data_IF_378348389081
#
_entry.id   IF_378348389081
#
_cell.length_a   1.000
_cell.length_b   1.000
_cell.length_c   1.000
_cell.angle_alpha   90.00
_cell.angle_beta   90.00
_cell.angle_gamma   90.00
#
_symmetry.space_group_name_H-M   'P 1'
#
loop_
_entity.id
_entity.type
_entity.pdbx_description
1 polymer ?
#
# COMPACT_ATOMS: atom_id res chain seq x y z
N UNK A 1 3.88 15.89 18.48
CA UNK A 1 2.72 16.15 17.90
C UNK A 1 1.63 14.65 18.38
N UNK A 2 0.32 14.95 18.73
CA UNK A 2 -0.51 14.31 19.28
C UNK A 2 -1.31 13.81 17.81
N UNK A 3 -2.01 12.65 17.98
CA UNK A 3 -2.36 11.85 17.36
C UNK A 3 -4.07 11.53 17.67
N UNK A 4 -5.15 12.49 17.50
CA UNK A 4 -6.30 12.30 17.94
C UNK A 4 -6.63 10.75 18.26
N UNK A 5 -8.05 10.76 18.80
CA UNK A 5 -8.85 9.82 18.77
C UNK A 5 -9.73 9.31 17.28
N UNK A 6 -9.40 10.66 16.41
CA UNK A 6 -10.47 10.25 15.29
C UNK A 6 -9.11 9.87 13.90
N UNK A 7 -8.12 10.40 14.38
CA UNK A 7 -6.75 10.01 13.06
C UNK A 7 -7.35 8.26 12.44
N UNK A 8 -7.38 7.92 11.79
CA UNK A 8 -7.93 6.71 10.79
C UNK A 8 -6.95 6.18 11.42
N UNK A 9 -7.12 4.53 11.93
CA UNK A 9 -6.50 3.20 11.35
C UNK A 9 -6.40 2.79 10.04
N UNK A 10 -5.33 1.93 9.84
CA UNK A 10 -4.77 1.41 8.52
C UNK A 10 -4.53 -0.08 8.41
N UNK A 11 -5.48 -0.68 7.68
CA UNK A 11 -4.85 -2.34 7.46
C UNK A 11 -5.11 -2.45 6.03
N UNK A 12 -4.04 -3.32 5.47
CA UNK A 12 -3.62 -3.48 4.17
C UNK A 12 -4.18 -5.08 3.84
N UNK A 13 -4.08 -5.38 2.79
CA UNK A 13 -4.28 -6.88 2.13
C UNK A 13 -4.53 -7.02 1.05
N UNK A 14 -2.78 -7.60 -0.17
CA UNK A 14 -2.65 -7.38 -1.09
C UNK A 14 -2.53 -9.29 -1.01
N UNK A 15 -3.82 -9.68 -2.18
CA UNK A 15 -3.94 -10.83 -2.25
C UNK A 15 -3.51 -11.42 -3.44
N UNK A 16 -2.39 -12.07 -3.90
CA UNK A 16 -1.99 -12.59 -5.27
C UNK A 16 -2.73 -13.57 -5.33
N UNK A 17 -3.51 -14.27 -4.73
CA UNK A 17 -4.12 -15.51 -5.77
C UNK A 17 -5.80 -15.25 -4.88
N UNK A 18 -6.59 -14.59 -5.76
CA UNK A 18 -7.75 -14.12 -5.23
C UNK A 18 -8.53 -15.57 -5.68
N UNK A 19 -8.89 -15.95 -6.53
CA UNK A 19 -8.98 -17.44 -6.40
C UNK A 19 -9.08 -18.16 -5.01
N UNK A 20 -8.87 -18.43 -4.33
CA UNK A 20 -8.70 -19.40 -3.00
C UNK A 20 -9.63 -18.97 -1.73
N UNK A 21 -10.54 -17.86 -2.46
CA UNK A 21 -11.78 -17.73 -1.61
C UNK A 21 -12.91 -18.02 -2.44
N UNK A 22 -13.96 -18.37 -1.77
CA UNK A 22 -15.32 -18.25 -2.52
C UNK A 22 -15.68 -17.20 -3.26
N UNK A 23 -16.65 -17.58 -4.41
CA UNK A 23 -16.73 -16.49 -5.70
C UNK A 23 -17.11 -15.01 -5.11
N UNK A 24 -17.72 -15.30 -3.90
CA UNK A 24 -19.04 -14.13 -3.07
C UNK A 24 -18.50 -14.25 -1.62
N UNK A 25 -17.30 -14.67 -1.46
CA UNK A 25 -16.38 -14.52 0.03
C UNK A 25 -15.90 -13.47 -0.13
N UNK A 26 -15.64 -12.44 1.04
CA UNK A 26 -14.31 -11.36 1.38
C UNK A 26 -13.22 -12.16 1.10
N UNK A 27 -12.47 -11.44 0.75
CA UNK A 27 -11.17 -12.17 -0.29
C UNK A 27 -9.92 -11.39 0.90
N UNK A 28 -10.28 -11.56 2.00
CA UNK A 28 -9.00 -11.07 3.01
C UNK A 28 -9.09 -12.77 4.19
N UNK A 29 -7.97 -13.15 4.48
CA UNK A 29 -7.58 -14.55 4.94
C UNK A 29 -8.35 -14.21 6.43
N UNK A 30 -8.83 -15.49 7.11
CA UNK A 30 -9.85 -15.77 8.20
C UNK A 30 -9.56 -17.23 8.63
N UNK A 31 -8.72 -17.33 8.59
CA UNK A 31 -8.44 -19.04 9.37
C UNK A 31 -7.89 -18.83 10.55
N UNK A 32 -8.00 -20.12 11.49
CA UNK A 32 -7.82 -20.38 12.96
C UNK A 32 -6.25 -19.65 13.19
N UNK A 33 -5.43 -19.87 12.19
CA UNK A 33 -4.42 -19.35 12.40
C UNK A 33 -4.08 -17.59 12.14
N UNK A 34 -4.75 -17.60 10.99
CA UNK A 34 -4.52 -16.11 10.53
C UNK A 34 -5.60 -15.63 10.32
N UNK A 35 -6.43 -15.12 11.30
CA UNK A 35 -7.92 -14.45 11.52
C UNK A 35 -8.34 -13.37 11.60
N UNK A 36 -7.39 -12.32 10.64
CA UNK A 36 -7.28 -11.24 10.07
C UNK A 36 -8.00 -10.81 9.92
N UNK A 37 -9.47 -11.16 8.98
CA UNK A 37 -10.52 -10.43 8.62
C UNK A 37 -11.67 -10.05 9.86
N UNK A 38 -11.40 -11.64 10.50
CA UNK A 38 -12.25 -10.76 12.43
C UNK A 38 -11.06 -10.12 13.09
N UNK A 39 -9.62 -10.32 13.37
CA UNK A 39 -9.10 -9.10 14.14
C UNK A 39 -9.37 -7.59 13.47
N UNK A 40 -9.45 -7.32 12.19
CA UNK A 40 -9.98 -6.20 11.31
C UNK A 40 -11.26 -5.48 11.71
N UNK A 41 -12.59 -6.41 12.07
CA UNK A 41 -13.69 -6.32 12.57
C UNK A 41 -13.69 -5.55 13.99
N UNK A 42 -12.91 -6.77 14.59
CA UNK A 42 -13.12 -6.57 15.87
C UNK A 42 -12.05 -5.21 16.34
N UNK A 43 -11.27 -4.52 15.59
CA UNK A 43 -10.48 -3.04 15.84
C UNK A 43 -11.81 -2.23 15.53
N UNK A 44 -12.67 -2.22 14.44
CA UNK A 44 -13.92 -1.69 14.33
C UNK A 44 -14.37 -1.46 15.04
N UNK A 45 -15.13 -2.42 15.86
CA UNK A 45 -16.13 -2.87 16.86
C UNK A 45 -15.47 -1.96 18.48
N UNK A 46 -14.20 -1.81 18.49
CA UNK A 46 -13.44 -0.84 19.47
C UNK A 46 -13.89 0.47 19.51
N UNK A 47 -12.70 0.39 18.34
CA UNK A 47 -12.97 1.75 18.03
C UNK A 47 -14.17 2.53 17.00
N UNK A 48 -15.46 2.55 17.04
CA UNK A 48 -16.22 2.70 16.78
C UNK A 48 -16.86 4.09 15.84
N UNK A 49 -16.56 5.02 16.80
CA UNK A 49 -16.21 6.33 16.23
C UNK A 49 -15.15 6.68 15.49
N UNK A 50 -14.18 6.15 15.18
CA UNK A 50 -12.46 6.25 14.07
C UNK A 50 -12.80 5.70 12.96
N UNK A 51 -12.35 6.14 11.90
CA UNK A 51 -12.65 5.12 10.52
C UNK A 51 -11.52 4.68 10.27
N UNK A 52 -11.67 3.05 10.21
CA UNK A 52 -10.98 2.11 9.73
C UNK A 52 -10.38 1.65 8.23
N UNK A 53 -9.55 2.35 7.58
CA UNK A 53 -8.90 1.68 6.47
C UNK A 53 -8.92 0.76 5.86
N UNK A 54 -9.52 -0.12 5.08
CA UNK A 54 -8.73 -1.45 4.96
C UNK A 54 -8.25 -1.05 3.15
N UNK A 55 -6.80 -0.70 2.90
CA UNK A 55 -6.18 -0.91 1.65
C UNK A 55 -5.87 -2.69 0.95
N UNK A 56 -6.78 -2.29 0.24
CA UNK A 56 -6.97 -3.63 -0.82
C UNK A 56 -5.90 -3.44 -1.72
N UNK A 57 -5.17 -5.35 -2.02
CA UNK A 57 -5.58 -5.16 -4.14
C UNK A 57 -5.47 -6.34 -4.56
N UNK A 58 -5.59 -6.81 -5.42
CA UNK A 58 -5.79 -8.00 -6.50
C UNK A 58 -6.59 -8.16 -7.40
N UNK A 59 -7.11 -9.25 -8.16
CA UNK A 59 -8.06 -9.30 -9.42
C UNK A 59 -8.82 -9.76 -8.80
N UNK A 60 -9.96 -9.18 -7.76
CA UNK A 60 -10.86 -9.72 -7.07
C UNK A 60 -12.38 -10.15 -7.97
N UNK A 61 -12.60 -10.65 -8.16
CA UNK A 61 -14.06 -11.06 -8.66
C UNK A 61 -15.26 -10.34 -8.43
N UNK A 62 -15.74 -9.69 -9.23
CA UNK A 62 -17.17 -8.87 -9.25
C UNK A 62 -17.97 -9.15 -7.69
N UNK A 63 -18.03 -10.81 -7.74
CA UNK A 63 -18.85 -11.18 -6.39
C UNK A 63 -17.83 -11.14 -5.06
N UNK A 64 -16.46 -10.82 -4.71
CA UNK A 64 -15.83 -10.53 -4.06
C UNK A 64 -15.61 -9.07 -4.03
N UNK A 65 -15.78 -8.27 -4.79
CA UNK A 65 -16.18 -6.68 -5.19
C UNK A 65 -17.43 -6.77 -3.91
N UNK A 66 -18.60 -7.06 -4.20
CA UNK A 66 -19.27 -6.90 -3.46
C UNK A 66 -19.43 -7.35 -2.22
N UNK A 67 -18.80 -8.32 -1.93
CA UNK A 67 -18.64 -8.96 -0.57
C UNK A 67 -18.07 -7.73 -0.08
N UNK A 68 -17.14 -7.39 0.02
CA UNK A 68 -16.15 -5.84 0.16
C UNK A 68 -16.99 -4.80 0.88
N UNK A 69 -17.82 -4.56 -0.77
CA UNK A 69 -18.97 -3.54 -0.08
C UNK A 69 -20.25 -3.62 0.70
N UNK A 70 -20.19 -5.37 1.45
CA UNK A 70 -21.39 -6.09 2.00
C UNK A 70 -20.56 -5.27 3.36
N UNK A 71 -19.31 -5.48 3.46
CA UNK A 71 -18.39 -5.38 4.72
C UNK A 71 -18.55 -3.91 5.29
N UNK A 72 -18.77 -3.19 4.25
CA UNK A 72 -18.49 -1.47 4.37
C UNK A 72 -20.41 -0.98 5.25
N UNK A 73 -21.08 -1.27 4.67
CA UNK A 73 -22.47 -1.70 5.14
C UNK A 73 -22.50 -1.96 6.40
N UNK A 74 -22.26 -3.27 6.25
CA UNK A 74 -22.42 -4.09 7.83
C UNK A 74 -21.66 -3.08 9.00
N UNK A 75 -20.42 -2.45 8.84
CA UNK A 75 -19.75 -1.71 9.72
C UNK A 75 -19.31 -0.71 9.27
N UNK A 76 -20.31 0.60 9.16
CA UNK A 76 -19.74 2.09 8.76
C UNK A 76 -18.56 2.37 8.81
N UNK A 77 -17.82 2.48 9.73
CA UNK A 77 -16.63 2.85 9.73
C UNK A 77 -15.46 2.07 9.10
N UNK A 78 -15.65 1.18 8.63
CA UNK A 78 -14.70 0.34 8.05
C UNK A 78 -14.64 1.25 6.12
N UNK A 79 -13.70 1.52 5.74
CA UNK A 79 -13.46 1.83 4.42
C UNK A 79 -12.58 1.18 3.80
N UNK A 80 -13.18 0.16 2.96
CA UNK A 80 -12.33 -0.32 2.08
C UNK A 80 -11.57 0.83 0.87
N UNK A 81 -10.30 0.61 0.34
CA UNK A 81 -10.33 1.15 -0.42
C UNK A 81 -8.90 0.16 -1.34
N UNK A 82 -9.78 0.44 -2.82
CA UNK A 82 -8.54 -0.20 -3.87
C UNK A 82 -7.30 0.44 -4.08
N UNK A 83 -6.17 -0.38 -4.10
CA UNK A 83 -5.05 0.55 -4.61
C UNK A 83 -4.83 1.48 -5.46
N UNK A 84 -5.67 0.62 -6.57
CA UNK A 84 -5.69 1.37 -8.39
C UNK A 84 -6.84 2.28 -8.02
N UNK A 85 -7.32 2.83 -7.04
CA UNK A 85 -8.06 4.02 -7.40
C UNK A 85 -7.50 4.95 -6.58
N UNK A 86 -6.15 4.52 -6.34
CA UNK A 86 -5.51 5.72 -6.27
C UNK A 86 -4.03 6.36 -7.27
N UNK A 87 -3.98 7.61 -6.78
CA UNK A 87 -2.97 7.76 -7.71
C UNK A 87 -1.85 8.65 -7.27
N UNK A 88 -0.61 7.49 -7.36
CA UNK A 88 0.35 7.66 -6.60
C UNK A 88 1.98 8.02 -7.47
N UNK A 89 1.82 8.66 -9.13
CA UNK A 89 2.49 9.27 -10.11
C UNK A 89 3.64 10.11 -9.44
N UNK A 90 2.60 11.46 -8.58
CA UNK A 90 3.56 12.38 -7.75
C UNK A 90 4.71 11.60 -6.78
N UNK A 91 4.69 10.50 -6.63
CA UNK A 91 5.88 10.30 -5.76
C UNK A 91 6.62 9.22 -6.82
N UNK A 92 6.59 8.99 -7.56
CA UNK A 92 7.15 8.52 -9.00
C UNK A 92 8.40 9.04 -9.32
N UNK A 93 9.26 7.95 -10.25
CA UNK A 93 10.55 8.60 -10.16
C UNK A 93 10.81 7.45 -11.32
N UNK A 94 11.52 7.97 -12.90
CA UNK A 94 11.98 6.66 -13.55
C UNK A 94 13.23 6.06 -13.27
N UNK A 95 13.92 4.92 -13.54
CA UNK A 95 14.78 4.03 -12.88
C UNK A 95 15.87 4.79 -13.81
N UNK A 96 15.92 5.04 -14.78
CA UNK A 96 16.83 5.23 -15.65
C UNK A 96 17.42 6.88 -15.25
N UNK A 97 16.76 7.78 -14.57
CA UNK A 97 17.07 8.58 -13.53
C UNK A 97 17.93 8.41 -12.77
N UNK A 98 17.21 7.64 -11.81
CA UNK A 98 18.07 7.38 -10.45
C UNK A 98 19.25 7.09 -10.76
N UNK A 99 19.63 5.78 -12.06
CA UNK A 99 20.57 5.17 -12.59
C UNK A 99 21.48 6.06 -12.63
N UNK A 100 21.75 7.20 -13.57
CA UNK A 100 21.95 8.38 -14.18
C UNK A 100 22.60 9.22 -13.21
N UNK A 101 21.98 9.20 -12.41
CA UNK A 101 22.10 10.77 -11.11
C UNK A 101 23.50 9.73 -10.11
N UNK A 102 23.03 8.31 -9.98
CA UNK A 102 24.06 7.47 -9.37
C UNK A 102 25.61 7.30 -9.92
N UNK A 103 25.47 7.19 -11.53
CA UNK A 103 26.63 6.80 -11.94
C UNK A 103 27.28 8.34 -12.18
N UNK A 104 26.53 9.67 -12.28
CA UNK A 104 27.11 10.70 -12.05
C UNK A 104 27.73 11.05 -10.86
N UNK A 105 26.87 10.81 -9.70
CA UNK A 105 27.63 11.09 -8.36
C UNK A 105 29.14 9.69 -7.91
N UNK A 106 28.72 8.84 -8.50
CA UNK A 106 29.94 7.81 -8.35
C UNK A 106 31.16 8.11 -8.98
N UNK A 107 30.93 8.67 -10.14
CA UNK A 107 31.87 8.82 -10.95
C UNK A 107 33.07 10.22 -10.90
N UNK A 108 32.20 10.87 -10.31
CA UNK A 108 32.40 12.25 -9.85
C UNK A 108 33.69 12.21 -8.02
N UNK A 109 33.59 10.66 -7.44
CA UNK A 109 34.16 11.24 -6.68
C UNK A 109 35.99 10.46 -6.98
N UNK A 110 36.83 10.33 -6.33
CA UNK A 110 38.36 9.58 -6.48
C UNK A 110 38.12 8.28 -6.27
N UNK A 111 38.89 7.43 -7.28
CA UNK A 111 39.32 6.61 -7.71
C UNK A 111 39.44 5.65 -6.59
N UNK A 112 40.16 6.19 -5.55
CA UNK A 112 40.37 5.56 -4.15
C UNK A 112 39.38 5.45 -3.33
N UNK A 113 38.51 5.98 -3.52
CA UNK A 113 37.15 5.70 -2.66
C UNK A 113 35.71 5.28 -3.45
N UNK A 114 36.16 4.98 -4.77
CA UNK A 114 34.50 4.94 -5.52
C UNK A 114 34.40 3.48 -4.94
N UNK A 115 33.17 3.00 -5.16
CA UNK A 115 32.59 1.93 -5.54
C UNK A 115 32.14 1.20 -6.53
N UNK A 116 33.48 0.95 -7.31
CA UNK A 116 33.49 0.09 -8.65
C UNK A 116 32.71 -0.75 -8.47
N UNK A 117 32.18 -2.10 -7.77
CA UNK A 117 31.04 -2.73 -8.37
C UNK A 117 29.92 -2.46 -7.99
N UNK A 118 29.33 -1.78 -6.75
CA UNK A 118 28.24 -1.14 -7.03
C UNK A 118 27.93 -0.35 -8.70
N UNK A 119 29.00 0.64 -8.95
CA UNK A 119 28.88 1.20 -10.12
C UNK A 119 28.87 0.67 -11.46
N UNK A 120 29.36 -1.26 -11.41
CA UNK A 120 29.12 -1.76 -12.45
C UNK A 120 27.88 -2.59 -12.94
N UNK A 121 27.47 -2.92 -11.07
CA UNK A 121 25.99 -3.32 -11.57
C UNK A 121 24.87 -2.19 -11.50
N UNK A 122 25.16 -1.14 -11.24
CA UNK A 122 24.17 0.21 -11.61
C UNK A 122 24.11 0.33 -13.28
N UNK A 123 25.04 0.58 -14.02
CA UNK A 123 25.41 0.46 -15.20
C UNK A 123 24.79 -0.69 -15.98
N UNK A 124 24.83 -2.22 -15.41
CA UNK A 124 24.15 -3.28 -15.78
C UNK A 124 22.66 -3.33 -15.97
N UNK A 125 22.43 -2.44 -14.39
CA UNK A 125 20.80 -2.85 -14.24
C UNK A 125 19.79 -1.49 -15.28
N UNK A 126 21.17 0.01 -15.55
CA UNK A 126 20.17 0.92 -16.49
C UNK A 126 20.64 0.31 -18.15
N UNK A 127 21.46 -0.38 -18.47
CA UNK A 127 21.15 -1.13 -19.45
C UNK A 127 19.98 -2.64 -19.86
N UNK A 128 19.71 -2.65 -19.00
CA UNK A 128 18.33 -3.50 -19.06
C UNK A 128 17.33 -2.96 -19.09
N UNK A 129 17.29 -2.43 -18.48
CA UNK A 129 15.95 -0.76 -18.20
C UNK A 129 15.72 -0.46 -19.51
N UNK A 130 16.99 0.33 -20.35
CA UNK A 130 16.77 0.63 -21.57
C UNK A 130 16.72 -0.07 -23.00
N UNK A 131 16.60 -1.54 -22.50
CA UNK A 131 16.45 -2.39 -23.40
C UNK A 131 15.33 -3.00 -23.27
N UNK A 132 14.41 -3.18 -22.03
CA UNK A 132 12.89 -4.16 -21.72
C UNK A 132 12.31 -3.02 -21.87
N UNK A 133 12.03 -2.00 -21.00
CA UNK A 133 11.64 -0.60 -20.71
C UNK A 133 12.02 -0.10 -19.88
N UNK A 134 12.68 1.27 -20.92
CA UNK A 134 13.22 2.92 -20.75
C UNK A 134 12.71 3.37 -19.92
N UNK A 135 10.97 3.47 -19.71
CA UNK A 135 9.88 4.44 -19.15
C UNK A 135 9.63 3.49 -18.11
N UNK A 136 10.40 2.19 -17.47
CA UNK A 136 10.42 1.99 -15.93
C UNK A 136 10.54 3.07 -14.85
N UNK A 137 9.90 3.00 -14.12
CA UNK A 137 9.52 3.69 -12.89
C UNK A 137 9.61 2.74 -11.22
N UNK A 138 10.06 3.65 -10.21
CA UNK A 138 10.09 2.72 -9.10
C UNK A 138 8.23 2.32 -9.19
N UNK A 139 7.43 3.17 -9.08
CA UNK A 139 5.72 2.45 -9.10
C UNK A 139 5.71 1.23 -9.90
N UNK A 140 5.89 1.63 -11.09
CA UNK A 140 5.73 0.37 -12.03
C UNK A 140 6.57 -0.93 -11.55
N UNK A 141 7.70 -0.60 -11.48
CA UNK A 141 9.31 -1.33 -10.94
C UNK A 141 8.31 -2.23 -10.11
N UNK A 142 7.78 -1.82 -8.74
CA UNK A 142 7.21 -2.27 -7.40
C UNK A 142 6.28 -3.24 -7.82
N UNK A 143 5.81 -3.02 -8.72
CA UNK A 143 3.89 -3.18 -8.99
C UNK A 143 4.10 -4.63 -9.73
N UNK A 144 5.15 -4.35 -10.34
CA UNK A 144 5.37 -6.08 -11.07
C UNK A 144 6.15 -7.13 -9.71
N UNK A 145 6.61 -6.90 -8.79
CA UNK A 145 6.68 -7.55 -7.92
C UNK A 145 6.04 -8.56 -6.94
N UNK A 146 6.53 -9.77 -6.82
CA UNK A 146 5.57 -10.59 -5.73
C UNK A 146 5.84 -10.32 -4.48
N UNK A 147 4.59 -10.66 -3.84
CA UNK A 147 5.11 -10.34 -2.27
C UNK A 147 5.54 -9.33 -1.60
N UNK A 148 5.61 -9.59 -0.15
CA UNK A 148 6.46 -8.63 0.55
C UNK A 148 6.74 -6.87 0.16
N UNK A 149 7.56 -7.08 -0.97
CA UNK A 149 8.37 -5.94 -1.39
C UNK A 149 7.23 -4.95 -2.12
N UNK A 150 6.15 -5.32 -2.51
CA UNK A 150 5.02 -5.10 -3.28
C UNK A 150 4.23 -3.79 -2.60
N UNK A 151 3.99 -4.86 -0.62
CA UNK A 151 2.86 -4.38 0.02
C UNK A 151 3.66 -3.25 0.55
N UNK A 152 5.12 -3.50 1.22
CA UNK A 152 5.58 -2.52 2.05
C UNK A 152 5.60 -1.05 1.00
N UNK A 153 6.19 -1.18 -0.45
CA UNK A 153 5.95 0.01 -0.80
C UNK A 153 4.58 0.91 -1.20
N UNK A 154 3.69 0.43 -1.46
CA UNK A 154 2.43 0.88 -1.24
C UNK A 154 1.95 1.52 0.25
N UNK A 155 2.24 0.58 1.06
CA UNK A 155 2.21 1.08 2.26
C UNK A 155 2.48 2.20 3.15
N UNK A 156 4.10 2.88 2.40
CA UNK A 156 4.57 3.73 2.65
C UNK A 156 4.18 4.98 1.60
N UNK A 157 3.47 4.62 0.69
CA UNK A 157 3.00 5.56 -0.40
C UNK A 157 2.00 6.06 0.30
N UNK A 158 0.86 4.97 0.43
CA UNK A 158 -0.26 5.47 1.43
C UNK A 158 0.26 6.42 2.65
N UNK A 159 1.25 6.12 3.53
CA UNK A 159 1.26 6.88 4.73
C UNK A 159 1.95 8.11 4.22
N UNK A 160 2.02 8.49 2.99
CA UNK A 160 2.75 9.79 2.57
C UNK A 160 1.13 10.86 2.39
N UNK A 161 0.16 9.95 1.95
CA UNK A 161 -1.43 10.65 1.78
C UNK A 161 -1.90 10.62 2.71
N UNK A 162 -1.74 10.07 3.82
CA UNK A 162 -2.44 9.99 5.43
C UNK A 162 -4.24 9.73 4.96
N UNK A 163 -4.61 10.85 6.09
CA UNK A 163 -6.52 10.97 5.85
C UNK A 163 -6.43 11.58 3.91
N UNK A 164 -5.67 11.99 3.34
CA UNK A 164 -6.28 12.66 2.19
C UNK A 164 -6.16 11.14 1.14
N UNK A 165 -5.63 10.18 1.66
CA UNK A 165 -6.07 8.64 0.41
C UNK A 165 -7.55 8.22 0.85
N UNK A 166 -8.01 8.69 1.82
CA UNK A 166 -9.12 8.71 2.04
C UNK A 166 -10.58 9.05 0.99
N UNK A 167 -10.27 10.80 1.41
CA UNK A 167 -10.76 11.75 0.30
C UNK A 167 -10.39 11.52 -1.09
N UNK A 168 -9.30 11.28 -1.88
CA UNK A 168 -9.09 10.41 -3.24
C UNK A 168 -9.50 9.66 -3.37
N UNK A 169 -9.99 8.46 -2.17
CA UNK A 169 -10.62 7.17 -3.15
C UNK A 169 -12.08 7.75 -2.63
N UNK A 170 -12.35 8.82 -2.83
CA UNK A 170 -14.40 9.12 -2.78
C UNK A 170 -14.96 7.99 -1.60
N UNK A 171 -14.39 8.13 -0.39
CA UNK A 171 -15.16 7.28 0.91
C UNK A 171 -15.90 8.08 1.69
N UNK A 172 -17.07 8.07 1.28
CA UNK A 172 -18.09 8.72 2.34
C UNK A 172 -18.34 8.74 3.73
N UNK A 173 -19.05 9.16 4.43
CA UNK A 173 -19.24 8.88 5.99
C UNK A 173 -17.74 9.16 6.87
N UNK A 174 -16.31 9.88 6.37
CA UNK A 174 -15.55 9.96 7.06
C UNK A 174 -15.46 11.43 7.81
N UNK A 175 -16.55 11.48 8.56
CA UNK A 175 -16.50 12.77 9.34
C UNK A 175 -15.77 13.86 9.79
N UNK A 176 -14.77 12.62 10.56
CA UNK A 176 -14.03 13.33 11.58
C UNK A 176 -12.15 13.53 10.73
N UNK A 177 -12.18 12.71 9.09
CA UNK A 177 -11.07 13.00 8.73
C UNK A 177 -10.58 14.53 8.62
N UNK A 178 -9.52 14.89 9.09
CA UNK A 178 -8.73 16.07 8.86
C UNK A 178 -8.11 16.08 6.83
N UNK A 179 -8.07 16.78 6.51
CA UNK A 179 -7.13 17.24 5.07
C UNK A 179 -5.79 17.10 5.82
N UNK A 180 -4.59 16.35 4.76
CA UNK A 180 -3.47 16.48 5.84
C UNK A 180 -3.12 15.95 6.96
N UNK A 181 -4.41 15.35 7.55
CA UNK A 181 -4.00 14.48 8.63
C UNK A 181 -3.07 13.28 8.36
N UNK A 182 -3.14 12.60 9.66
CA UNK A 182 -2.29 11.41 9.66
C UNK A 182 -2.63 10.32 9.67
N UNK A 183 -1.92 8.96 10.10
CA UNK A 183 -2.81 7.34 9.75
C UNK A 183 -2.00 6.68 10.48
N UNK A 184 -2.53 5.72 11.22
CA UNK A 184 -2.09 4.47 11.85
C UNK A 184 -2.21 3.42 11.03
N UNK A 185 -1.01 2.83 10.68
CA UNK A 185 -0.94 1.57 9.87
C UNK A 185 -0.71 0.64 10.99
N UNK A 186 -1.72 -0.41 10.98
CA UNK A 186 -1.35 -1.64 11.74
C UNK A 186 -1.28 -3.45 10.88
N UNK A 187 -0.57 -4.20 11.27
CA UNK A 187 -0.05 -5.12 10.51
C UNK A 187 -1.57 -6.05 11.28
N UNK A 188 -2.27 -6.79 10.47
CA UNK A 188 -3.97 -7.37 10.48
C UNK A 188 -3.46 -8.97 12.01
N UNK A 189 -2.87 -8.98 12.43
CA UNK A 189 -2.17 -9.67 13.56
C UNK A 189 -1.97 -8.64 14.86
N UNK A 190 -2.13 -7.57 14.57
CA UNK A 190 -1.95 -6.46 15.89
C UNK A 190 -3.66 -6.52 16.15
N UNK A 191 -3.75 -7.23 17.60
CA UNK A 191 -5.17 -7.18 18.51
C UNK A 191 -5.19 -6.03 18.59
N UNK A 192 -5.98 -5.37 18.51
CA UNK A 192 -6.64 -4.68 19.67
C UNK A 192 -7.58 -4.75 20.45
N UNK A 193 -7.21 -4.36 22.10
CA UNK A 193 -8.26 -5.13 23.21
C UNK A 193 -8.61 -3.81 24.33
N UNK A 194 -8.51 -2.83 23.32
CA UNK A 194 -9.15 -1.49 24.44
C UNK A 194 -8.62 -0.71 24.24
#
# INVERSE_FOLDING_TARGET
MPLDQHTPLLFQWFERNPSRFGENQIPIINTQQNPYLNNIINAAIIEKERTIGVLVDGNFSAGQKKALAKLEKQYENIKVIYNSDLDYSMYDKKLSDIYLENIAKIEAQPANVRDEYLLGEIKKSLNEVLKNNPEESLVSSHDKRLGHVRFDFYRNLFLLKGSNAFLEAGKHGCHHLQPGGGCIYLDADMLLTG
#
